data_IF_512724992579
#
_entry.id   IF_512724992579
#
_cell.length_a   1.000
_cell.length_b   1.000
_cell.length_c   1.000
_cell.angle_alpha   90.00
_cell.angle_beta   90.00
_cell.angle_gamma   90.00
#
_symmetry.space_group_name_H-M   'P 1'
#
loop_
_entity.id
_entity.type
_entity.pdbx_description
1 polymer ?
#
# COMPACT_ATOMS: atom_id res chain seq x y z
N UNK A 1 7.33 -21.05 17.03
CA UNK A 1 6.43 -20.44 16.78
C UNK A 1 6.56 -21.09 15.35
N UNK A 2 5.85 -22.09 14.55
CA UNK A 2 5.60 -22.37 13.15
C UNK A 2 5.69 -21.26 12.39
N UNK A 3 6.14 -21.18 10.70
CA UNK A 3 5.59 -20.50 10.14
C UNK A 3 4.23 -19.86 10.25
N UNK A 4 3.72 -21.25 10.01
CA UNK A 4 1.91 -20.74 9.70
C UNK A 4 1.60 -20.53 11.35
N UNK A 5 2.08 -20.84 12.54
CA UNK A 5 1.29 -20.38 13.63
C UNK A 5 2.01 -18.67 13.60
N UNK A 6 2.79 -18.19 12.75
CA UNK A 6 3.02 -16.66 12.62
C UNK A 6 2.43 -16.13 11.82
N UNK A 7 2.12 -16.69 10.83
CA UNK A 7 1.11 -15.93 9.44
C UNK A 7 -0.25 -15.83 10.34
N UNK A 8 -0.89 -17.09 11.14
CA UNK A 8 -2.20 -16.80 11.98
C UNK A 8 -2.25 -15.79 12.71
N UNK A 9 -1.17 -15.79 13.46
CA UNK A 9 -1.13 -14.39 14.45
C UNK A 9 -0.91 -13.28 13.59
N UNK A 10 -0.21 -13.08 12.80
CA UNK A 10 -0.72 -11.39 12.10
C UNK A 10 -1.77 -11.63 11.07
N UNK A 11 -2.71 -12.31 10.67
CA UNK A 11 -3.76 -12.21 10.55
C UNK A 11 -5.04 -11.80 11.69
N UNK A 12 -4.67 -12.25 12.60
CA UNK A 12 -5.53 -12.15 13.85
C UNK A 12 -5.19 -10.37 14.22
N UNK A 13 -3.72 -9.99 13.91
CA UNK A 13 -3.62 -8.68 13.94
C UNK A 13 -4.06 -8.14 13.01
N UNK A 14 -3.87 -8.28 12.26
CA UNK A 14 -4.30 -7.58 11.10
C UNK A 14 -6.34 -7.32 10.81
N UNK A 15 -6.72 -8.12 11.25
CA UNK A 15 -8.46 -8.57 11.38
C UNK A 15 -8.85 -7.60 12.36
N UNK A 16 -8.15 -7.28 13.58
CA UNK A 16 -8.02 -6.56 15.10
C UNK A 16 -8.10 -5.44 14.58
N UNK A 17 -6.56 -4.87 13.77
CA UNK A 17 -6.58 -3.51 13.37
C UNK A 17 -7.78 -3.01 12.58
N UNK A 18 -8.12 -4.19 11.86
CA UNK A 18 -9.12 -3.46 10.71
C UNK A 18 -10.80 -2.81 11.59
N UNK A 19 -10.82 -3.77 12.00
CA UNK A 19 -12.30 -3.58 13.22
C UNK A 19 -12.15 -2.55 13.58
N UNK A 20 -10.33 -2.38 14.63
CA UNK A 20 -10.55 -0.90 15.63
C UNK A 20 -9.96 -0.05 14.57
N UNK A 21 -10.24 0.33 13.40
CA UNK A 21 -9.17 1.41 12.84
C UNK A 21 -9.21 3.12 13.18
N UNK A 22 -10.37 3.39 13.74
CA UNK A 22 -10.74 4.60 14.84
C UNK A 22 -9.49 4.73 15.76
N UNK A 23 -8.94 3.75 16.16
CA UNK A 23 -8.13 3.90 17.24
C UNK A 23 -6.62 3.76 16.74
N UNK A 24 -6.65 4.13 15.39
CA UNK A 24 -5.02 4.35 14.99
C UNK A 24 -5.27 5.64 14.24
N UNK A 25 -4.42 6.60 15.23
CA UNK A 25 -4.51 7.90 14.68
C UNK A 25 -3.86 8.56 12.92
N UNK A 26 -4.24 9.11 12.63
CA UNK A 26 -3.79 9.67 11.07
C UNK A 26 -3.08 10.49 11.28
N UNK A 27 -1.95 10.82 11.32
CA UNK A 27 -0.51 11.72 11.41
C UNK A 27 -1.51 12.78 10.07
N UNK A 28 -1.03 13.97 10.46
CA UNK A 28 -1.38 15.02 9.72
C UNK A 28 -0.72 15.04 8.48
N UNK A 29 0.41 14.62 7.94
CA UNK A 29 1.17 14.61 6.82
C UNK A 29 0.50 13.47 5.82
N UNK A 30 -0.32 12.44 6.69
CA UNK A 30 -0.88 11.30 6.11
C UNK A 30 -2.07 12.22 5.25
N UNK A 31 -2.93 12.68 6.22
CA UNK A 31 -3.78 13.60 5.54
C UNK A 31 -3.67 14.47 4.22
N UNK A 32 -2.07 15.41 4.70
CA UNK A 32 -2.18 16.59 3.39
C UNK A 32 -1.50 15.63 2.18
N UNK A 33 -0.87 14.65 2.70
CA UNK A 33 -0.52 13.61 1.45
C UNK A 33 -1.92 13.44 0.65
N UNK A 34 -2.85 12.67 1.42
CA UNK A 34 -4.10 12.29 0.44
C UNK A 34 -4.93 13.42 -0.05
N UNK A 35 -4.99 14.64 0.30
CA UNK A 35 -5.71 15.74 0.16
C UNK A 35 -5.00 16.35 -0.78
N UNK A 36 -3.62 16.25 -1.17
CA UNK A 36 -2.62 16.81 -2.22
C UNK A 36 -2.86 16.14 -3.39
N UNK A 37 -2.79 14.50 -3.42
CA UNK A 37 -3.59 13.46 -4.44
C UNK A 37 -4.53 13.73 -4.88
N UNK A 38 -5.53 13.97 -4.21
CA UNK A 38 -7.27 14.06 -4.47
C UNK A 38 -7.08 15.40 -5.41
N UNK A 39 -6.26 16.37 -4.74
CA UNK A 39 -6.37 17.81 -5.99
C UNK A 39 -5.65 17.72 -7.43
N UNK A 40 -4.89 16.80 -7.17
CA UNK A 40 -4.19 16.67 -8.46
C UNK A 40 -5.03 15.43 -9.59
N UNK A 41 -6.15 14.58 -8.94
CA UNK A 41 -6.98 13.85 -9.80
C UNK A 41 -7.92 15.02 -10.08
N UNK A 42 -8.81 15.65 -9.53
CA UNK A 42 -9.50 16.86 -9.67
C UNK A 42 -9.04 17.92 -10.42
N UNK A 43 -7.61 17.99 -10.59
CA UNK A 43 -6.91 19.02 -11.42
C UNK A 43 -6.55 18.32 -13.29
N UNK A 44 -7.13 16.82 -13.20
CA UNK A 44 -6.17 15.98 -14.15
C UNK A 44 -4.95 15.70 -14.23
N UNK A 45 -4.28 16.15 -13.39
CA UNK A 45 -3.20 16.12 -13.23
C UNK A 45 -2.14 14.91 -12.88
N UNK A 46 -3.23 14.26 -12.10
CA UNK A 46 -2.81 12.47 -11.33
C UNK A 46 -2.86 11.34 -12.59
N UNK A 47 -1.77 10.54 -12.79
CA UNK A 47 -1.08 9.96 -13.63
C UNK A 47 -1.79 8.64 -13.27
N UNK A 48 -2.37 7.83 -13.99
CA UNK A 48 -2.93 6.62 -13.78
C UNK A 48 -1.82 5.40 -14.56
N UNK A 49 -2.04 3.69 -13.81
CA UNK A 49 -1.40 2.89 -14.32
C UNK A 49 -2.31 2.37 -14.76
N UNK A 50 -2.78 1.31 -16.14
CA UNK A 50 -3.02 -0.40 -15.49
C UNK A 50 -2.50 -1.02 -14.56
N UNK A 51 -3.58 -1.80 -13.99
CA UNK A 51 -3.02 -2.73 -12.99
C UNK A 51 -1.96 -3.90 -13.63
N UNK A 52 -1.65 -4.35 -14.45
CA UNK A 52 -1.17 -5.28 -15.59
C UNK A 52 0.02 -4.39 -16.07
N UNK A 53 0.02 -3.27 -16.77
CA UNK A 53 1.05 -2.22 -16.67
C UNK A 53 2.09 -2.34 -15.41
N UNK A 54 1.67 -2.14 -14.28
CA UNK A 54 2.28 -1.74 -13.26
C UNK A 54 2.51 -3.19 -12.26
N UNK A 55 2.18 -4.03 -12.72
CA UNK A 55 2.48 -5.21 -12.41
C UNK A 55 4.09 -5.55 -13.40
N UNK A 56 3.87 -5.60 -14.23
CA UNK A 56 5.14 -5.75 -15.00
C UNK A 56 6.27 -4.93 -14.98
N UNK A 57 5.92 -3.36 -14.79
CA UNK A 57 7.28 -2.68 -14.55
C UNK A 57 7.76 -2.94 -13.23
N UNK A 58 7.00 -3.33 -12.09
CA UNK A 58 7.78 -3.81 -11.04
C UNK A 58 8.36 -5.26 -10.89
N UNK A 59 7.79 -5.95 -11.84
CA UNK A 59 8.49 -7.34 -12.22
C UNK A 59 10.20 -7.26 -12.79
N UNK A 60 9.74 -6.39 -13.71
CA UNK A 60 10.96 -6.39 -14.72
C UNK A 60 11.93 -5.41 -13.94
N UNK A 61 11.41 -4.29 -12.98
CA UNK A 61 12.67 -3.68 -12.17
C UNK A 61 13.34 -4.69 -10.93
N UNK A 62 12.46 -5.79 -10.61
CA UNK A 62 13.02 -6.34 -9.72
C UNK A 62 13.77 -7.53 -10.29
N UNK A 63 13.57 -8.10 -11.51
CA UNK A 63 14.34 -8.97 -11.99
C UNK A 63 15.78 -8.32 -12.74
N UNK A 64 15.53 -7.14 -13.37
CA UNK A 64 16.86 -6.30 -13.40
C UNK A 64 17.83 -5.88 -11.91
N UNK A 65 17.06 -5.88 -10.95
CA UNK A 65 18.29 -5.87 -10.12
C UNK A 65 18.94 -7.28 -9.43
N UNK A 66 18.71 -7.90 -10.09
CA UNK A 66 18.34 -9.52 -9.36
C UNK A 66 19.51 -9.97 -11.00
N UNK A 67 20.08 -9.45 -11.97
CA UNK A 67 21.28 -9.44 -12.76
C UNK A 67 22.31 -9.12 -12.62
N UNK A 68 22.25 -7.55 -12.03
CA UNK A 68 23.37 -6.86 -11.93
C UNK A 68 24.13 -7.04 -10.58
#
# INVERSE_FOLDING_TARGET
>A
MTVEEKLRAMEMLWDDLCRNEKQIPVADWQKDLLDDRQRQIEAGEAKFSDWESAKKRIRDRTIGLQRS
#
